data_IF_892104715035
#
_entry.id   IF_892104715035
#
_cell.length_a   1.000
_cell.length_b   1.000
_cell.length_c   1.000
_cell.angle_alpha   90.00
_cell.angle_beta   90.00
_cell.angle_gamma   90.00
#
_symmetry.space_group_name_H-M   'P 1'
#
loop_
_entity.id
_entity.type
_entity.pdbx_description
1 polymer ?
#
# COMPACT_ATOMS: atom_id res chain seq x y z
N UNK A 1 -15.05 -19.45 13.45
CA UNK A 1 -13.99 -18.56 11.75
C UNK A 1 -13.14 -18.21 12.15
N UNK A 2 -12.03 -18.08 11.37
CA UNK A 2 -10.71 -17.45 11.84
C UNK A 2 -11.12 -16.82 11.12
N UNK A 3 -10.34 -14.74 11.00
CA UNK A 3 -10.37 -14.28 10.10
C UNK A 3 -8.61 -13.64 9.87
N UNK A 4 -8.05 -13.71 11.20
CA UNK A 4 -6.71 -13.44 11.64
C UNK A 4 -5.96 -14.52 10.39
N UNK A 5 -5.11 -12.96 10.19
CA UNK A 5 -3.61 -13.51 9.49
C UNK A 5 -2.64 -13.04 10.28
N UNK A 6 -0.97 -13.94 10.05
CA UNK A 6 0.11 -13.49 10.20
C UNK A 6 0.69 -12.63 9.19
N UNK A 7 1.69 -11.65 9.43
CA UNK A 7 2.59 -10.87 8.53
C UNK A 7 4.03 -10.74 9.30
N UNK A 8 4.95 -11.17 8.92
CA UNK A 8 5.90 -11.11 9.31
C UNK A 8 6.23 -11.14 10.98
N UNK A 9 5.56 -11.89 11.80
CA UNK A 9 4.93 -11.96 13.01
C UNK A 9 4.56 -10.99 13.71
N UNK A 10 3.21 -10.26 13.02
CA UNK A 10 2.37 -9.50 13.49
C UNK A 10 1.14 -10.15 13.02
N UNK A 11 0.30 -10.02 14.05
CA UNK A 11 -0.94 -10.38 13.96
C UNK A 11 -1.56 -9.36 13.50
N UNK A 12 -2.60 -9.96 12.75
CA UNK A 12 -3.93 -8.80 12.12
C UNK A 12 -5.47 -9.50 12.17
N UNK A 13 -6.09 -8.77 12.84
CA UNK A 13 -7.44 -9.08 13.41
C UNK A 13 -8.34 -9.58 11.90
N UNK A 14 -8.45 -9.04 10.64
CA UNK A 14 -8.52 -9.83 9.82
C UNK A 14 -7.71 -8.98 8.38
N UNK A 15 -7.75 -10.10 6.99
CA UNK A 15 -6.98 -9.70 5.84
C UNK A 15 -7.15 -7.80 5.29
N UNK A 16 -7.93 -7.26 5.69
CA UNK A 16 -8.28 -6.19 4.90
C UNK A 16 -7.52 -4.89 6.12
N UNK A 17 -6.63 -3.82 4.85
CA UNK A 17 -6.26 -2.92 5.57
C UNK A 17 -6.87 -1.83 4.11
N UNK A 18 -6.36 -0.60 4.64
CA UNK A 18 -6.62 0.54 3.36
C UNK A 18 -5.15 0.74 2.84
N UNK A 19 -5.06 1.12 1.69
CA UNK A 19 -3.57 1.67 1.10
C UNK A 19 -3.27 3.20 0.97
N UNK A 20 -1.73 3.02 1.49
CA UNK A 20 -1.80 4.78 1.83
C UNK A 20 -1.81 5.31 0.88
N UNK A 21 -1.74 6.67 0.96
CA UNK A 21 -2.73 7.61 0.17
C UNK A 21 -3.65 7.77 -0.21
N UNK A 22 -4.79 7.22 0.35
CA UNK A 22 -6.25 7.25 0.52
C UNK A 22 -6.85 7.64 1.71
N UNK A 23 -6.61 7.43 2.34
CA UNK A 23 -7.06 7.28 3.90
C UNK A 23 -6.44 8.39 4.88
N UNK A 24 -5.46 9.17 4.20
CA UNK A 24 -4.58 9.81 5.62
C UNK A 24 -4.25 9.17 6.22
N UNK A 25 -4.18 9.54 7.61
CA UNK A 25 -3.99 8.91 8.66
C UNK A 25 -5.43 8.37 9.38
N UNK A 26 -6.27 7.84 8.81
CA UNK A 26 -7.46 7.89 9.35
C UNK A 26 -8.55 8.79 9.74
N UNK A 27 -8.12 10.06 10.27
CA UNK A 27 -8.48 10.69 10.91
C UNK A 27 -10.24 11.48 10.38
N UNK A 28 -10.25 11.51 9.08
CA UNK A 28 -11.26 12.06 8.10
C UNK A 28 -12.20 10.57 8.36
N UNK A 29 -11.52 9.89 8.36
CA UNK A 29 -12.46 8.10 7.46
C UNK A 29 -12.78 7.84 8.81
N UNK A 30 -12.58 8.02 10.27
CA UNK A 30 -12.88 8.27 11.27
C UNK A 30 -14.22 8.35 12.05
N UNK A 31 -14.47 9.46 11.03
CA UNK A 31 -16.30 10.18 11.07
C UNK A 31 -16.86 9.00 10.56
N UNK A 32 -16.69 8.36 9.62
CA UNK A 32 -17.19 7.24 8.77
C UNK A 32 -17.24 5.72 9.07
N UNK A 33 -16.05 5.65 9.81
CA UNK A 33 -15.86 3.80 9.96
C UNK A 33 -15.24 3.92 11.59
N UNK A 34 -15.59 2.95 12.20
CA UNK A 34 -14.56 3.02 12.98
C UNK A 34 -13.45 2.12 12.91
N UNK A 35 -12.37 2.65 13.29
CA UNK A 35 -11.13 1.79 12.73
C UNK A 35 -11.07 0.81 13.17
N UNK A 36 -11.20 0.57 14.36
CA UNK A 36 -10.86 -0.87 15.07
C UNK A 36 -11.52 -1.88 14.17
N UNK A 37 -12.45 -1.86 13.19
CA UNK A 37 -12.65 -2.81 12.75
C UNK A 37 -11.72 -3.46 11.17
N UNK A 38 -10.82 -2.75 10.87
CA UNK A 38 -9.51 -2.50 10.15
C UNK A 38 -8.57 -3.74 10.41
N UNK A 39 -8.22 -4.37 9.72
CA UNK A 39 -6.83 -5.17 10.18
C UNK A 39 -5.73 -4.45 10.69
N UNK A 40 -5.44 -3.38 9.56
CA UNK A 40 -4.71 -2.11 9.96
C UNK A 40 -5.24 -0.77 9.60
N UNK A 41 -4.52 0.06 9.78
CA UNK A 41 -4.04 1.58 9.05
C UNK A 41 -2.72 1.55 8.49
N UNK A 42 -2.71 1.85 7.03
CA UNK A 42 -1.72 2.13 6.37
C UNK A 42 -1.30 3.49 6.10
N UNK A 43 -0.76 4.19 6.75
CA UNK A 43 -0.54 6.04 6.87
C UNK A 43 -0.56 6.30 5.84
N UNK A 44 -0.73 7.59 5.25
CA UNK A 44 -0.18 8.16 4.28
C UNK A 44 1.20 8.52 4.35
N UNK A 45 1.96 8.30 3.48
CA UNK A 45 3.98 8.35 3.08
C UNK A 45 4.38 9.52 4.10
N UNK A 46 5.04 8.92 5.12
CA UNK A 46 6.06 9.94 6.06
C UNK A 46 7.43 9.94 5.60
N UNK A 47 7.87 11.57 5.06
CA UNK A 47 9.16 11.72 4.88
C UNK A 47 9.73 12.49 6.22
N UNK A 48 11.22 12.57 6.05
CA UNK A 48 12.17 13.42 7.30
C UNK A 48 11.36 15.03 7.52
N UNK A 49 11.09 15.35 6.52
CA UNK A 49 10.42 16.56 6.15
C UNK A 49 9.04 17.28 6.10
N UNK A 50 8.96 18.00 5.97
CA UNK A 50 7.70 18.29 5.58
C UNK A 50 7.76 18.25 3.98
N UNK A 51 6.71 18.03 3.05
CA UNK A 51 6.67 17.75 1.57
C UNK A 51 5.55 18.48 1.18
N UNK A 52 5.48 19.44 0.18
CA UNK A 52 4.37 20.60 0.13
C UNK A 52 3.27 19.74 -1.38
N UNK A 53 4.19 18.31 -1.95
CA UNK A 53 3.48 17.92 -3.46
C UNK A 53 3.66 18.85 -4.27
N UNK A 54 2.68 18.16 -5.66
CA UNK A 54 2.96 18.42 -6.78
C UNK A 54 1.98 19.77 -6.82
N UNK A 55 2.06 21.00 -8.18
CA UNK A 55 1.57 21.38 -8.33
C UNK A 55 -0.17 20.91 -9.08
N UNK A 56 -0.81 22.03 -8.94
CA UNK A 56 -2.70 21.48 -9.10
C UNK A 56 -2.73 21.68 -10.42
N UNK A 57 -3.71 21.26 -10.93
CA UNK A 57 -4.52 20.35 -10.74
C UNK A 57 -3.36 18.64 -10.50
N UNK A 58 -3.64 18.11 -9.27
CA UNK A 58 -3.09 17.03 -9.01
C UNK A 58 -4.07 15.18 -9.25
N UNK A 59 -5.50 15.75 -9.74
CA UNK A 59 -6.19 14.54 -10.11
C UNK A 59 -7.14 14.67 -11.35
N UNK A 60 -7.53 13.82 -11.77
CA UNK A 60 -8.19 13.61 -12.66
C UNK A 60 -8.77 11.99 -13.23
N UNK A 61 -10.54 12.40 -13.05
CA UNK A 61 -10.69 10.98 -13.62
C UNK A 61 -10.49 9.97 -14.47
N UNK A 62 -10.84 9.37 -14.70
CA UNK A 62 -10.53 8.08 -15.70
C UNK A 62 -11.78 6.95 -16.23
N UNK A 63 -11.91 6.70 -17.27
CA UNK A 63 -13.45 5.68 -17.16
C UNK A 63 -12.28 4.24 -16.49
N UNK A 64 -13.08 3.76 -15.47
CA UNK A 64 -12.53 2.74 -14.55
C UNK A 64 -11.77 3.12 -13.23
N UNK A 65 -11.42 4.23 -13.04
CA UNK A 65 -10.65 4.73 -12.11
C UNK A 65 -10.33 6.27 -12.35
N UNK A 66 -8.96 6.63 -11.70
CA UNK A 66 -8.27 7.73 -11.44
C UNK A 66 -6.55 8.36 -11.75
N UNK A 67 -6.50 9.20 -12.45
CA UNK A 67 -4.96 9.68 -12.51
C UNK A 67 -4.70 10.15 -11.05
N UNK A 68 -3.63 10.15 -10.58
CA UNK A 68 -2.88 11.10 -9.50
C UNK A 68 -1.57 11.63 -9.72
N UNK A 69 -1.55 12.74 -9.08
CA UNK A 69 0.11 13.30 -8.90
C UNK A 69 0.22 13.95 -7.96
N UNK A 70 0.11 13.50 -6.79
CA UNK A 70 -0.01 14.18 -5.78
C UNK A 70 1.44 14.35 -4.98
N UNK A 71 2.65 13.79 -5.59
CA UNK A 71 3.65 13.77 -5.32
C UNK A 71 4.22 13.64 -3.48
N UNK A 72 3.54 12.59 -2.83
CA UNK A 72 3.42 12.41 -1.66
C UNK A 72 3.57 13.38 -0.54
N UNK A 73 3.03 14.03 -0.95
CA UNK A 73 2.31 15.68 0.39
C UNK A 73 2.26 14.73 1.45
N UNK A 74 2.99 15.21 2.56
CA UNK A 74 2.81 14.79 3.66
C UNK A 74 3.81 15.78 4.73
N UNK A 75 3.41 15.89 6.06
CA UNK A 75 3.64 17.09 7.02
C UNK A 75 4.99 16.39 7.84
N UNK A 76 5.67 15.50 7.38
CA UNK A 76 6.91 14.73 7.65
C UNK A 76 6.74 13.74 9.06
N UNK A 77 8.17 13.67 9.58
CA UNK A 77 7.98 12.60 10.76
C UNK A 77 7.58 13.16 12.51
N UNK A 78 8.32 14.61 11.94
CA UNK A 78 8.09 15.21 13.62
C UNK A 78 6.41 15.60 13.97
N UNK A 79 5.62 15.84 12.92
CA UNK A 79 4.46 16.02 13.13
C UNK A 79 3.13 14.74 12.78
N UNK A 80 3.73 13.94 12.06
CA UNK A 80 3.47 12.47 11.94
C UNK A 80 3.61 11.68 13.34
N UNK A 81 4.67 11.68 14.46
CA UNK A 81 4.73 11.06 15.65
C UNK A 81 3.88 11.71 16.62
N UNK A 82 4.06 13.13 16.62
CA UNK A 82 3.07 13.75 17.51
C UNK A 82 1.34 13.54 17.43
N UNK A 83 0.95 13.58 16.20
CA UNK A 83 -0.23 14.23 16.05
C UNK A 83 -1.06 12.74 15.25
N UNK A 84 -0.26 11.95 14.72
CA UNK A 84 -0.99 10.40 13.97
C UNK A 84 -0.81 9.74 14.83
N UNK A 85 0.58 9.32 15.01
CA UNK A 85 0.86 7.78 16.02
C UNK A 85 -0.51 7.89 17.33
N UNK A 86 -0.68 8.93 18.09
CA UNK A 86 -1.38 8.96 19.23
C UNK A 86 -2.77 8.68 18.99
N UNK A 87 -3.09 9.44 18.19
CA UNK A 87 -4.63 8.98 17.31
C UNK A 87 -4.97 8.38 16.72
N UNK A 88 -4.01 7.04 16.43
CA UNK A 88 -4.46 5.62 15.65
C UNK A 88 -4.50 4.91 17.15
N UNK A 89 -3.40 5.20 17.83
CA UNK A 89 -3.32 4.32 19.26
C UNK A 89 -4.66 4.58 19.73
N UNK A 90 -5.66 5.24 19.57
CA UNK A 90 -7.20 5.47 20.30
C UNK A 90 -8.22 4.08 19.86
N UNK A 91 -7.57 3.44 18.78
CA UNK A 91 -7.87 2.48 18.10
C UNK A 91 -7.84 0.76 18.49
N UNK A 92 -8.39 0.12 18.59
CA UNK A 92 -8.28 -1.50 18.15
C UNK A 92 -7.71 -1.66 16.97
N UNK A 93 -6.44 -1.13 16.33
CA UNK A 93 -5.90 -1.91 14.46
C UNK A 93 -4.75 -1.52 14.73
N UNK A 94 -3.81 -2.14 13.74
CA UNK A 94 -2.36 -2.48 13.27
C UNK A 94 -2.32 -0.87 12.88
N UNK A 95 -0.77 -0.68 13.18
CA UNK A 95 -0.81 1.29 12.44
C UNK A 95 0.83 0.35 11.76
N UNK A 96 0.51 0.42 10.52
CA UNK A 96 1.38 0.23 9.66
C UNK A 96 1.81 1.86 8.92
N UNK A 97 3.44 1.85 8.72
CA UNK A 97 3.43 3.68 8.34
C UNK A 97 4.60 3.27 7.27
N UNK A 98 3.84 4.24 6.30
CA UNK A 98 4.39 4.04 4.83
C UNK A 98 5.27 5.10 4.83
N UNK A 99 6.46 5.04 4.49
CA UNK A 99 7.86 5.16 4.71
C UNK A 99 8.36 5.94 3.08
N UNK A 100 8.56 7.12 3.04
CA UNK A 100 9.18 8.16 1.76
C UNK A 100 10.57 8.83 1.98
N UNK A 101 11.17 9.00 1.08
CA UNK A 101 12.59 9.30 1.16
C UNK A 101 12.55 9.52 -0.73
N UNK A 102 13.71 10.59 -1.02
CA UNK A 102 14.13 11.06 -2.12
C UNK A 102 15.63 10.27 -1.83
N UNK A 103 16.18 10.24 -0.82
CA UNK A 103 17.69 9.38 -0.93
C UNK A 103 17.82 8.27 0.27
N UNK A 104 18.73 7.14 0.00
CA UNK A 104 18.60 6.08 1.47
C UNK A 104 18.59 6.86 2.76
N UNK A 105 19.08 7.95 2.91
CA UNK A 105 19.47 8.46 4.29
C UNK A 105 18.67 9.07 4.61
N UNK A 106 17.30 9.65 4.16
CA UNK A 106 15.96 10.27 3.83
C UNK A 106 15.21 8.44 4.94
N UNK A 107 15.14 7.67 3.97
CA UNK A 107 14.24 6.56 4.40
C UNK A 107 14.87 6.24 5.88
N UNK A 108 16.50 5.92 6.13
CA UNK A 108 17.40 5.44 7.33
C UNK A 108 16.37 6.72 8.72
N UNK A 109 16.78 7.95 8.05
CA UNK A 109 16.42 8.90 9.51
C UNK A 109 14.77 8.80 10.01
N UNK A 110 13.58 8.58 9.13
CA UNK A 110 12.74 8.68 9.18
C UNK A 110 12.62 7.37 10.11
N UNK A 111 12.80 6.13 9.36
CA UNK A 111 12.79 4.72 10.16
C UNK A 111 13.59 4.70 11.69
N UNK A 112 14.79 5.02 12.05
CA UNK A 112 15.46 5.42 13.23
C UNK A 112 14.47 5.87 14.00
N UNK A 113 13.82 7.44 13.42
CA UNK A 113 12.91 8.10 14.62
C UNK A 113 11.40 7.22 14.30
N UNK A 114 11.18 6.30 13.87
CA UNK A 114 10.14 5.36 14.20
C UNK A 114 10.47 4.48 15.00
N UNK A 115 11.92 4.64 15.18
CA UNK A 115 12.36 2.94 15.77
C UNK A 115 11.72 2.74 17.32
N UNK A 116 11.20 3.95 17.86
CA UNK A 116 10.78 3.77 19.70
C UNK A 116 9.30 4.22 19.38
N UNK A 117 8.73 4.33 18.36
CA UNK A 117 7.48 4.36 18.45
C UNK A 117 6.33 3.00 18.10
N UNK A 118 4.84 3.10 19.24
CA UNK A 118 4.35 2.24 19.10
C UNK A 118 3.41 1.98 17.86
N UNK A 119 4.24 1.60 16.71
CA UNK A 119 3.81 1.58 15.65
C UNK A 119 4.25 -0.66 14.45
N UNK A 120 3.24 -0.68 14.36
CA UNK A 120 3.56 -2.66 14.13
C UNK A 120 4.40 -2.80 13.07
N UNK A 121 4.31 -2.22 11.65
CA UNK A 121 5.05 -2.46 10.68
C UNK A 121 5.57 -1.13 10.13
N UNK A 122 6.48 -1.51 8.82
CA UNK A 122 7.06 0.29 8.24
C UNK A 122 6.81 -0.39 6.72
N UNK A 123 5.93 -0.03 5.91
CA UNK A 123 6.22 0.25 4.31
C UNK A 123 6.69 0.98 3.55
N UNK A 124 8.17 0.37 3.39
CA UNK A 124 9.58 1.30 2.60
C UNK A 124 8.51 1.67 0.51
N UNK A 125 8.55 2.73 0.99
CA UNK A 125 7.35 3.27 -0.72
C UNK A 125 9.04 3.56 -1.34
N UNK A 126 9.04 2.76 -1.74
CA UNK A 126 10.54 2.68 -3.22
C UNK A 126 9.44 2.78 -4.70
N UNK A 127 8.26 3.43 -5.11
CA UNK A 127 7.61 2.83 -6.00
C UNK A 127 6.97 4.24 -6.83
N UNK A 128 6.24 5.63 -5.63
CA UNK A 128 6.25 6.28 -5.89
C UNK A 128 6.32 7.36 -7.39
N UNK A 129 5.12 7.02 -8.35
CA UNK A 129 5.71 7.60 -10.03
C UNK A 129 5.80 9.16 -10.10
N UNK A 130 5.33 9.52 -9.28
CA UNK A 130 4.91 10.87 -9.03
C UNK A 130 6.99 12.20 -8.60
N UNK A 131 7.27 11.27 -8.12
CA UNK A 131 8.92 11.98 -7.52
C UNK A 131 10.13 12.03 -8.72
N UNK A 132 10.37 13.38 -8.79
CA UNK A 132 11.96 13.31 -9.77
C UNK A 132 13.02 12.43 -9.40
N UNK A 133 13.05 12.63 -8.08
CA UNK A 133 14.30 11.99 -7.64
C UNK A 133 13.42 10.82 -6.19
N UNK A 134 14.25 10.01 -6.10
CA UNK A 134 13.66 8.74 -5.11
C UNK A 134 12.82 8.01 -6.06
N UNK A 135 11.82 7.41 -4.87
CA UNK A 135 10.94 6.86 -5.44
C UNK A 135 11.17 5.81 -6.77
N UNK A 136 10.24 5.93 -7.63
CA UNK A 136 10.46 5.63 -8.96
C UNK A 136 11.95 4.61 -9.35
N UNK A 137 13.08 5.36 -9.09
CA UNK A 137 14.26 5.15 -9.54
C UNK A 137 14.97 4.18 -8.90
N UNK A 138 14.54 4.02 -7.44
CA UNK A 138 14.72 2.75 -6.86
C UNK A 138 13.84 1.66 -7.08
N UNK A 139 13.02 1.86 -7.63
CA UNK A 139 11.62 0.64 -7.35
C UNK A 139 11.99 -0.27 -8.94
N UNK A 140 12.61 0.70 -9.79
CA UNK A 140 13.22 0.04 -11.16
C UNK A 140 14.27 -0.88 -11.75
N UNK A 141 15.10 -0.70 -10.65
CA UNK A 141 16.67 -1.82 -10.62
C UNK A 141 16.69 -2.76 -9.34
N UNK A 142 16.46 -3.72 -10.15
CA UNK A 142 16.55 -4.87 -8.92
C UNK A 142 17.66 -4.38 -7.48
N UNK A 143 18.87 -4.14 -8.42
CA UNK A 143 20.42 -4.02 -7.25
C UNK A 143 20.03 -2.54 -6.04
N UNK A 144 19.69 -1.49 -6.89
CA UNK A 144 18.75 -0.67 -6.19
C UNK A 144 17.77 -1.15 -4.58
N UNK A 145 16.99 -1.80 -5.71
CA UNK A 145 15.63 -2.45 -4.61
C UNK A 145 16.34 -3.21 -3.65
N UNK A 146 17.22 -4.60 -3.48
CA UNK A 146 17.97 -5.28 -2.48
C UNK A 146 18.76 -4.28 -1.90
N UNK A 147 19.37 -3.28 -2.22
CA UNK A 147 20.35 -2.72 -1.93
C UNK A 147 19.37 -1.21 -0.45
N UNK A 148 18.68 -0.59 -1.11
CA UNK A 148 17.78 0.42 -0.21
C UNK A 148 17.05 -0.62 0.90
N UNK A 149 16.48 -2.19 0.54
CA UNK A 149 15.57 -2.80 1.63
C UNK A 149 16.93 -3.30 2.80
N UNK A 150 18.32 -3.90 2.24
CA UNK A 150 19.28 -4.18 3.17
C UNK A 150 19.81 -3.23 3.79
N UNK A 151 19.80 -1.80 3.45
CA UNK A 151 19.65 -0.72 4.39
C UNK A 151 18.79 -0.46 5.35
N UNK A 152 17.65 -0.27 4.70
CA UNK A 152 16.42 -0.13 5.90
C UNK A 152 16.28 -1.28 6.90
N UNK A 153 16.33 -2.17 6.22
CA UNK A 153 16.70 -3.67 7.30
C UNK A 153 17.76 -3.50 8.61
N UNK A 154 18.41 -2.87 8.22
CA UNK A 154 19.62 -2.82 8.91
C UNK A 154 19.55 -1.59 9.94
N UNK A 155 18.66 -0.52 10.00
CA UNK A 155 17.79 -0.10 11.25
C UNK A 155 16.95 0.03 11.81
N UNK A 156 16.06 -0.91 11.15
CA UNK A 156 14.32 -0.81 11.30
C UNK A 156 14.67 -1.84 12.51
N UNK A 157 13.57 -1.21 13.90
CA UNK A 157 13.32 -2.36 14.89
C UNK A 157 12.03 -3.12 14.63
N UNK A 158 10.90 -2.27 13.81
CA UNK A 158 9.92 -3.18 13.11
C UNK A 158 9.94 -4.48 11.95
N UNK A 159 9.21 -5.05 11.74
CA UNK A 159 9.15 -5.57 10.54
C UNK A 159 9.07 -4.65 9.10
N UNK A 160 9.79 -5.30 7.96
CA UNK A 160 9.94 -3.75 7.27
C UNK A 160 9.06 -4.99 5.74
N UNK A 161 8.16 -3.89 4.88
CA UNK A 161 7.36 -4.26 4.25
C UNK A 161 7.99 -3.51 2.65
N UNK A 162 8.33 -4.43 1.75
CA UNK A 162 8.58 -3.75 0.66
C UNK A 162 7.44 -3.18 -0.81
N UNK A 163 7.29 -1.97 -0.77
CA UNK A 163 5.79 -1.36 -2.04
C UNK A 163 6.73 -1.52 -3.32
N UNK A 164 6.09 -2.44 -3.96
CA UNK A 164 6.66 -2.42 -5.68
C UNK A 164 6.03 -1.35 -5.79
N UNK A 165 6.38 -1.37 -7.65
CA UNK A 165 5.91 -0.65 -8.70
C UNK A 165 5.49 -1.82 -9.77
N UNK A 166 4.41 -1.30 -10.28
CA UNK A 166 3.84 -2.12 -11.41
C UNK A 166 4.93 -1.52 -12.46
N UNK A 167 5.43 -0.47 -12.68
CA UNK A 167 6.51 -0.24 -13.38
C UNK A 167 6.83 -0.45 -14.38
N UNK A 168 7.55 -1.91 -14.40
CA UNK A 168 8.42 -3.13 -14.49
C UNK A 168 7.90 -4.02 -15.48
N UNK A 169 9.08 -4.72 -16.51
CA UNK A 169 8.73 -5.79 -17.23
C UNK A 169 8.23 -7.15 -16.50
N UNK A 170 9.18 -7.39 -15.31
CA UNK A 170 8.84 -8.90 -14.93
C UNK A 170 8.96 -8.58 -13.08
N UNK A 171 7.64 -8.26 -12.50
CA UNK A 171 8.14 -8.07 -11.12
C UNK A 171 8.33 -9.04 -9.96
N UNK A 172 8.55 -10.15 -10.77
CA UNK A 172 9.28 -11.34 -10.24
C UNK A 172 10.63 -10.97 -9.75
N UNK A 173 11.37 -10.13 -10.21
CA UNK A 173 12.64 -9.34 -10.53
C UNK A 173 12.80 -8.84 -9.09
N UNK A 174 12.01 -7.90 -9.19
CA UNK A 174 12.00 -7.13 -7.95
C UNK A 174 11.41 -7.35 -6.36
N UNK A 175 10.57 -8.40 -6.92
CA UNK A 175 10.09 -9.61 -5.04
C UNK A 175 11.26 -10.02 -5.05
N UNK A 176 12.19 -10.77 -5.85
CA UNK A 176 12.99 -11.21 -5.10
C UNK A 176 14.35 -10.84 -5.06
N UNK A 177 15.05 -9.54 -5.65
CA UNK A 177 15.63 -8.29 -5.09
C UNK A 177 15.02 -7.41 -3.81
N UNK A 178 13.49 -7.92 -3.11
CA UNK A 178 13.32 -7.03 -1.74
C UNK A 178 13.27 -7.91 -0.69
N UNK A 179 13.28 -9.23 -1.30
CA UNK A 179 13.42 -11.17 -0.43
C UNK A 179 15.02 -10.38 -0.26
N UNK A 180 15.50 -10.57 -1.49
CA UNK A 180 17.05 -10.97 -0.91
C UNK A 180 18.18 -9.51 0.20
N UNK A 181 17.32 -8.62 -0.37
CA UNK A 181 17.56 -7.34 0.65
C UNK A 181 17.28 -7.78 2.04
N UNK A 182 16.31 -8.52 2.72
CA UNK A 182 15.87 -9.55 4.04
C UNK A 182 14.50 -8.56 3.85
N UNK A 183 13.78 -8.16 3.27
CA UNK A 183 12.43 -7.64 3.40
C UNK A 183 11.76 -8.84 4.42
N UNK A 184 10.77 -8.44 5.34
CA UNK A 184 9.81 -9.32 5.92
C UNK A 184 8.55 -9.46 4.82
N UNK A 185 8.51 -9.10 4.59
CA UNK A 185 7.29 -8.99 3.73
C UNK A 185 7.10 -8.02 2.54
N UNK A 186 6.31 -8.15 1.18
CA UNK A 186 5.94 -7.06 0.21
C UNK A 186 4.63 -6.89 -0.08
N UNK A 187 4.92 -5.73 -0.28
CA UNK A 187 3.08 -5.30 -0.86
C UNK A 187 3.63 -4.82 -2.34
N UNK A 188 2.59 -4.97 -3.08
CA UNK A 188 2.10 -4.53 -4.74
C UNK A 188 0.67 -4.64 -4.96
N UNK A 189 0.16 -3.70 -5.93
CA UNK A 189 0.76 -3.19 -6.60
C UNK A 189 0.96 -1.24 -6.43
N UNK A 190 1.93 -0.67 -6.77
CA UNK A 190 1.80 0.90 -6.79
C UNK A 190 0.56 1.37 -7.84
N UNK A 191 0.88 2.22 -8.52
CA UNK A 191 -0.30 3.07 -9.31
C UNK A 191 0.51 2.34 -11.21
N UNK A 192 -0.11 2.29 -11.89
CA UNK A 192 0.59 2.31 -13.08
C UNK A 192 0.71 3.98 -13.68
N UNK A 193 2.07 4.11 -14.33
CA UNK A 193 2.07 5.64 -15.33
C UNK A 193 0.75 5.78 -16.25
N UNK A 194 0.11 6.79 -15.92
CA UNK A 194 -0.84 6.64 -17.05
C UNK A 194 -0.56 8.39 -17.54
N UNK A 195 -1.12 9.02 -18.23
CA UNK A 195 -1.55 10.52 -18.95
C UNK A 195 -2.93 10.59 -19.49
N UNK A 196 -3.68 11.84 -19.34
CA UNK A 196 -4.88 12.39 -19.22
C UNK A 196 -4.94 13.53 -20.43
N UNK A 197 -5.30 13.77 -21.56
CA UNK A 197 -5.40 14.94 -22.26
C UNK A 197 -6.67 15.68 -22.01
N UNK A 198 -6.89 17.11 -21.68
CA UNK A 198 -8.32 18.15 -22.14
C UNK A 198 -8.12 17.99 -23.61
N UNK A 199 -8.84 17.67 -24.10
CA UNK A 199 -8.82 17.95 -25.40
C UNK A 199 -9.40 19.37 -26.19
N UNK A 200 -10.84 19.68 -25.26
CA UNK A 200 -11.13 21.09 -25.71
C UNK A 200 -10.03 22.22 -25.14
N UNK A 201 -9.40 21.86 -24.46
CA UNK A 201 -8.08 23.05 -23.64
C UNK A 201 -6.89 22.58 -24.66
N UNK A 202 -6.91 21.71 -25.00
CA UNK A 202 -5.12 21.10 -25.49
C UNK A 202 -4.24 21.27 -24.47
N UNK A 203 -4.75 20.51 -23.30
CA UNK A 203 -3.60 20.64 -22.08
C UNK A 203 -3.66 19.27 -21.29
N UNK A 204 -2.51 18.91 -20.32
CA UNK A 204 -2.74 17.82 -19.70
C UNK A 204 -3.58 17.79 -18.67
N UNK A 205 -4.15 17.24 -18.34
CA UNK A 205 -5.18 16.84 -17.68
C UNK A 205 -4.68 17.01 -15.53
N UNK A 206 -3.50 16.58 -15.88
CA UNK A 206 -2.90 17.06 -13.99
C UNK A 206 -1.77 17.90 -14.56
N UNK A 207 -1.03 18.53 -13.71
CA UNK A 207 0.04 19.72 -13.75
C UNK A 207 1.17 19.16 -13.98
N UNK A 208 1.56 17.86 -13.25
CA UNK A 208 2.52 17.07 -13.64
C UNK A 208 2.51 16.29 -15.23
N UNK A 209 1.88 16.46 -15.98
CA UNK A 209 1.64 15.66 -17.36
C UNK A 209 1.16 14.17 -17.25
N UNK A 210 1.84 13.18 -16.75
CA UNK A 210 2.04 12.01 -16.19
C UNK A 210 1.12 11.85 -14.25
N UNK A 211 0.75 10.77 -14.40
CA UNK A 211 0.23 10.12 -12.76
C UNK A 211 0.02 8.75 -12.43
N UNK A 212 -0.03 8.66 -11.51
CA UNK A 212 -0.61 7.10 -10.98
C UNK A 212 -1.53 6.87 -11.04
N UNK A 213 -2.09 6.19 -12.47
CA UNK A 213 -3.47 5.24 -12.76
C UNK A 213 -3.79 4.23 -11.73
N UNK A 214 -5.35 4.37 -11.03
CA UNK A 214 -5.43 3.36 -10.19
C UNK A 214 -6.97 2.82 -10.02
N UNK A 215 -7.70 2.55 -9.49
CA UNK A 215 -9.40 1.76 -9.53
C UNK A 215 -9.60 0.55 -10.39
N UNK A 216 -10.53 0.43 -10.56
CA UNK A 216 -10.88 -0.98 -11.42
C UNK A 216 -10.15 -1.25 -12.43
N UNK A 217 -9.63 -0.62 -13.12
CA UNK A 217 -8.84 -0.97 -14.87
C UNK A 217 -7.67 -1.36 -14.18
N UNK A 218 -6.71 -1.06 -13.28
CA UNK A 218 -5.48 -1.78 -12.84
C UNK A 218 -6.03 -3.76 -12.05
N UNK A 219 -7.39 -3.86 -11.62
CA UNK A 219 -7.23 -4.91 -11.84
C UNK A 219 -7.01 -5.93 -11.48
N UNK A 220 -6.81 -6.57 -13.12
CA UNK A 220 -6.34 -7.58 -13.88
C UNK A 220 -4.75 -7.84 -13.70
N UNK A 221 -4.27 -6.70 -13.95
CA UNK A 221 -2.62 -6.62 -13.72
C UNK A 221 -3.02 -6.43 -12.37
N UNK A 222 -2.85 -6.48 -11.48
CA UNK A 222 -2.65 -6.65 -10.04
C UNK A 222 -2.56 -7.80 -9.53
N UNK A 223 -4.08 -8.30 -9.91
CA UNK A 223 -4.05 -9.44 -9.70
C UNK A 223 -2.93 -10.83 -10.00
N UNK A 224 -2.64 -10.60 -11.30
CA UNK A 224 -1.26 -10.84 -12.21
C UNK A 224 -0.18 -11.09 -11.43
N UNK A 225 0.28 -10.04 -10.58
CA UNK A 225 1.51 -9.48 -10.59
C UNK A 225 1.88 -9.96 -9.10
N UNK A 226 0.66 -10.46 -8.28
CA UNK A 226 0.23 -11.05 -7.03
C UNK A 226 0.69 -12.39 -7.04
N UNK A 227 -0.33 -12.63 -7.88
CA UNK A 227 0.47 -13.62 -8.02
C UNK A 227 1.41 -14.62 -8.70
N UNK A 228 2.21 -14.12 -9.70
CA UNK A 228 3.59 -14.24 -9.64
C UNK A 228 4.50 -13.52 -8.50
N UNK A 229 4.46 -12.76 -7.81
CA UNK A 229 5.45 -12.21 -7.07
C UNK A 229 4.86 -13.89 -5.86
N UNK A 230 3.80 -13.88 -5.33
CA UNK A 230 3.91 -15.30 -4.15
C UNK A 230 4.13 -16.25 -4.64
N UNK A 231 4.53 -16.66 -6.35
CA UNK A 231 5.14 -17.71 -6.51
C UNK A 231 6.43 -18.43 -6.44
N UNK A 232 7.38 -16.52 -6.64
CA UNK A 232 9.02 -15.96 -7.31
C UNK A 232 8.98 -15.79 -5.25
N UNK A 233 8.89 -15.62 -4.04
CA UNK A 233 9.13 -14.96 -3.02
C UNK A 233 8.91 -16.18 -1.72
N UNK A 234 9.04 -16.31 -0.94
CA UNK A 234 8.66 -17.19 0.57
C UNK A 234 7.81 -15.85 1.48
N UNK A 235 8.22 -14.97 1.39
CA UNK A 235 7.75 -13.60 2.34
C UNK A 235 6.07 -13.26 1.95
N UNK A 236 5.46 -13.24 3.14
CA UNK A 236 4.20 -13.00 3.14
C UNK A 236 3.67 -11.27 1.22
N UNK A 237 2.78 -11.72 1.27
CA UNK A 237 2.53 -10.87 0.44
C UNK A 237 1.03 -10.31 0.63
N UNK A 238 0.79 -8.46 0.83
CA UNK A 238 -0.31 -7.64 0.63
C UNK A 238 -0.17 -6.88 -0.41
N UNK A 239 -1.23 -7.66 -0.90
CA UNK A 239 -2.10 -7.57 -2.32
C UNK A 239 -2.64 -6.02 -2.54
N UNK A 240 -2.89 -5.24 -3.75
CA UNK A 240 -3.73 -4.10 -4.06
C UNK A 240 -3.38 -3.77 -5.30
N UNK A 241 -5.05 -2.98 -5.88
CA UNK A 241 -4.80 -2.33 -7.35
C UNK A 241 -6.13 -2.56 -7.56
N UNK A 242 -7.12 -1.46 -7.80
CA UNK A 242 -8.33 -1.77 -7.94
C UNK A 242 -9.53 -2.58 -7.21
N UNK A 243 -9.05 -3.05 -6.15
CA UNK A 243 -10.33 -3.72 -4.89
C UNK A 243 -11.48 -2.66 -4.54
N UNK A 244 -12.51 -3.41 -4.94
CA UNK A 244 -13.56 -2.12 -4.71
C UNK A 244 -15.00 -3.32 -3.47
N UNK A 245 -14.70 -4.39 -3.19
CA UNK A 245 -15.59 -4.94 -2.88
C UNK A 245 -14.49 -6.50 -2.39
N UNK A 246 -15.52 -7.22 -1.93
CA UNK A 246 -15.06 -8.45 -0.89
C UNK A 246 -14.51 -10.01 -2.32
N UNK A 247 -15.70 -9.17 -3.41
CA UNK A 247 -15.25 -10.54 -4.22
C UNK A 247 -13.46 -10.48 -4.79
N UNK A 248 -13.36 -8.90 -4.94
CA UNK A 248 -12.30 -7.97 -5.26
C UNK A 248 -10.96 -8.89 -4.71
N UNK A 249 -11.05 -8.70 -3.13
CA UNK A 249 -10.18 -8.98 -2.51
C UNK A 249 -9.90 -10.29 -2.41
N UNK A 250 -10.90 -11.09 -2.61
CA UNK A 250 -11.04 -12.44 -2.41
C UNK A 250 -10.12 -13.04 -3.92
N UNK A 251 -10.27 -12.05 -5.07
CA UNK A 251 -9.46 -12.85 -6.36
C UNK A 251 -7.88 -12.51 -6.27
N UNK A 252 -7.29 -11.33 -5.43
CA UNK A 252 -6.16 -11.34 -4.60
C UNK A 252 -6.03 -12.26 -3.37
N UNK A 253 -6.06 -12.10 -2.44
CA UNK A 253 -6.04 -14.21 -1.25
C UNK A 253 -5.94 -15.35 -2.45
N UNK A 254 -6.46 -15.24 -3.55
CA UNK A 254 -6.57 -17.21 -3.95
C UNK A 254 -5.17 -16.66 -4.91
N UNK A 255 -4.98 -15.49 -5.02
CA UNK A 255 -3.97 -15.45 -6.10
C UNK A 255 -2.56 -15.56 -4.93
N UNK A 256 -2.51 -15.48 -3.93
CA UNK A 256 -1.41 -15.36 -2.60
C UNK A 256 -1.17 -14.39 -1.72
N UNK A 257 -1.68 -13.47 -1.98
CA UNK A 257 -1.97 -12.37 -1.17
C UNK A 257 -2.63 -12.69 0.46
N UNK A 258 -1.73 -12.43 1.04
CA UNK A 258 -1.96 -12.80 2.83
C UNK A 258 -2.98 -11.79 3.51
N UNK A 259 -2.85 -10.67 2.89
CA UNK A 259 -4.12 -9.58 2.83
C UNK A 259 -3.87 -8.52 2.04
N UNK A 260 -4.90 -7.76 2.13
CA UNK A 260 -5.41 -7.17 1.07
C UNK A 260 -5.18 -5.33 1.50
N UNK A 261 -5.04 -4.78 0.55
CA UNK A 261 -5.05 -3.04 0.44
C UNK A 261 -6.12 -2.14 0.13
N UNK A 262 -6.92 -1.66 0.20
CA UNK A 262 -7.89 -1.00 -0.47
C UNK A 262 -7.79 0.28 -0.32
N UNK A 263 -7.40 0.98 -1.98
CA UNK A 263 -7.44 2.79 -2.23
C UNK A 263 -8.34 3.17 -2.67
N UNK A 264 -8.44 3.62 -4.04
CA UNK A 264 -9.15 4.11 -5.03
C UNK A 264 -10.87 4.07 -4.63
N UNK A 265 -11.37 2.88 -3.92
CA UNK A 265 -12.82 2.49 -3.67
C UNK A 265 -13.02 3.75 -2.83
N UNK A 266 -11.90 3.58 -1.78
CA UNK A 266 -12.22 4.88 -0.28
C UNK A 266 -12.80 5.79 -0.66
N UNK A 267 -12.32 6.74 -2.21
CA UNK A 267 -13.32 8.25 -2.50
C UNK A 267 -14.53 7.83 -2.88
N UNK A 268 -14.97 6.90 -3.55
CA UNK A 268 -16.30 6.50 -3.99
C UNK A 268 -17.77 5.87 -2.49
N UNK A 269 -16.85 5.31 -1.69
CA UNK A 269 -17.54 4.54 -0.82
C UNK A 269 -16.89 4.48 0.05
N UNK A 270 -16.64 5.68 1.16
CA UNK A 270 -15.47 5.60 2.55
C UNK A 270 -15.89 4.29 3.35
N UNK A 271 -16.87 3.28 3.38
CA UNK A 271 -17.75 2.31 3.66
C UNK A 271 -16.57 1.35 3.05
N UNK A 272 -15.73 1.21 1.73
CA UNK A 272 -15.38 0.07 0.80
C UNK A 272 -14.68 -0.36 1.85
N UNK A 273 -13.83 -0.09 2.71
CA UNK A 273 -12.92 -1.25 3.44
C UNK A 273 -13.54 -2.25 4.72
N UNK A 274 -14.63 -1.41 5.41
CA UNK A 274 -15.46 -2.18 6.07
C UNK A 274 -16.32 -3.35 5.81
N UNK A 275 -17.41 -2.91 4.46
CA UNK A 275 -17.88 -3.73 3.62
C UNK A 275 -17.03 -4.96 3.49
N UNK A 276 -15.54 -4.63 2.78
CA UNK A 276 -15.19 -5.77 2.16
C UNK A 276 -15.00 -6.69 3.33
N UNK A 277 -14.55 -6.68 4.27
CA UNK A 277 -14.59 -7.25 5.76
C UNK A 277 -15.54 -8.12 6.18
N UNK A 278 -17.00 -7.53 6.04
CA UNK A 278 -18.14 -8.18 6.46
C UNK A 278 -18.41 -8.83 4.72
N UNK A 279 -17.61 -8.65 4.02
CA UNK A 279 -18.34 -9.88 2.52
C UNK A 279 -17.24 -10.89 2.47
N UNK A 280 -16.04 -10.46 3.31
CA UNK A 280 -15.42 -11.65 3.13
C UNK A 280 -15.57 -12.58 3.99
N UNK A 281 -16.36 -11.96 5.18
CA UNK A 281 -16.76 -12.72 6.40
C UNK A 281 -18.39 -13.68 6.09
N UNK A 282 -19.11 -13.10 5.20
CA UNK A 282 -20.21 -13.57 4.50
C UNK A 282 -19.94 -14.92 3.66
N UNK A 283 -18.81 -14.61 2.75
CA UNK A 283 -18.04 -15.50 1.96
C UNK A 283 -17.79 -16.74 2.36
N UNK A 284 -16.56 -16.61 3.79
CA UNK A 284 -16.40 -17.59 4.43
C UNK A 284 -17.29 -18.76 5.00
N UNK A 285 -18.54 -17.70 5.16
CA UNK A 285 -19.87 -18.59 6.13
C UNK A 285 -20.70 -19.61 5.23
N UNK A 286 -20.67 -18.74 4.05
CA UNK A 286 -21.61 -19.19 2.99
C UNK A 286 -20.54 -21.16 2.08
N UNK A 287 -19.66 -21.06 2.58
CA UNK A 287 -18.99 -22.17 1.99
C UNK A 287 -18.23 -22.79 2.79
N UNK A 288 -18.31 -22.56 4.33
CA UNK A 288 -18.18 -23.54 5.48
C UNK A 288 -16.78 -23.57 5.89
N UNK A 289 -16.20 -21.99 5.35
CA UNK A 289 -14.47 -21.96 5.45
C UNK A 289 -14.50 -21.55 7.01
N UNK A 290 -13.50 -22.26 8.09
CA UNK A 290 -13.05 -21.86 9.21
C UNK A 290 -12.16 -21.40 9.30
N UNK A 291 -11.36 -20.71 8.40
CA UNK A 291 -9.69 -19.89 8.49
C UNK A 291 -9.81 -19.57 7.17
N UNK A 292 -9.35 -18.36 7.27
CA UNK A 292 -9.30 -17.62 5.74
C UNK A 292 -7.97 -17.69 5.28
N UNK A 293 -7.11 -18.56 6.13
CA UNK A 293 -5.75 -18.77 6.02
C UNK A 293 -5.99 -20.01 4.79
N UNK A 294 -6.90 -20.82 4.75
CA UNK A 294 -7.07 -21.89 3.64
C UNK A 294 -7.25 -21.63 2.65
N UNK A 295 -8.10 -20.02 1.69
CA UNK A 295 -8.02 -19.16 0.93
C UNK A 295 -6.32 -18.90 0.29
N UNK A 296 -5.35 -18.76 0.94
CA UNK A 296 -4.10 -17.90 0.58
C UNK A 296 -3.47 -18.83 -0.33
N UNK A 297 -3.65 -18.41 -1.55
CA UNK A 297 -2.92 -19.43 -2.80
C UNK A 297 -3.63 -20.38 -3.23
N UNK A 298 -5.06 -20.74 -3.02
CA UNK A 298 -5.72 -21.76 -3.44
C UNK A 298 -6.56 -21.75 -4.77
N UNK A 299 -6.10 -20.57 -5.38
CA UNK A 299 -6.40 -20.85 -7.23
C UNK A 299 -5.94 -22.13 -7.55
N UNK A 300 -6.67 -22.53 -8.40
CA UNK A 300 -6.47 -24.10 -8.82
C UNK A 300 -5.86 -23.78 -10.75
#
# INVERSE_FOLDING_TARGET
MNMSVKIAGVEFKNPVMEASGTFGSGMEYSEFVDLSRLGAVVTKGVANVPWPGNPTPRIAETYGGMINAIGLQNPGIDVFAKRDIPFLKKYDTKVVVNVCGKTTEDYIDVVERLGDEPVDMLEINISCPNVKEGGIAFGQDPKAVEAITKAVKAHAKQPVVMKLSPNVTDITVMAKAAEAGGADAISLINTLTGMKIEINRRTFAVANKTGGLSGPAIRPVAVRMVYQAAQAVKVPIIGMGGICNADDALEFILAGATAVAIGTANFHDPYATVKTVDGIKAYMEKYGIEDINELIGAVK
#
